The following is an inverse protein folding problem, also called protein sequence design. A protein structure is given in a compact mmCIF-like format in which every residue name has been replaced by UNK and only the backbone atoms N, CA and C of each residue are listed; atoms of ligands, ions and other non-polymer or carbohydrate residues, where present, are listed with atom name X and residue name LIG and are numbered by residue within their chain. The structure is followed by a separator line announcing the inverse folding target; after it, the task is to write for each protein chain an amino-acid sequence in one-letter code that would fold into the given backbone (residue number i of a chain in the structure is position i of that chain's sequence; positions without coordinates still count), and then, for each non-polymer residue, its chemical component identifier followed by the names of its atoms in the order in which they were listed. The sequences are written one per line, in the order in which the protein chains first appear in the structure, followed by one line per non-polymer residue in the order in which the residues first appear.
data_IF_888841898980
#
_entry.id   IF_888841898980
#
_cell.length_a   1.000
_cell.length_b   1.000
_cell.length_c   1.000
_cell.angle_alpha   90.00
_cell.angle_beta   90.00
_cell.angle_gamma   90.00
#
_symmetry.space_group_name_H-M   'P 1'
#
loop_
_entity.id
_entity.type
_entity.pdbx_description
1 polymer ?
#
# COMPACT_ATOMS: atom_id res chain seq x y z
N UNK A 1 17.66 -23.60 4.93
CA UNK A 1 17.98 -22.80 4.07
C UNK A 1 16.99 -21.97 3.61
N UNK A 2 17.26 -20.99 3.27
CA UNK A 2 16.18 -20.12 2.44
C UNK A 2 17.22 -19.50 1.11
N UNK A 3 17.56 -20.14 -0.08
CA UNK A 3 17.95 -19.12 -1.03
C UNK A 3 17.26 -18.02 -1.73
N UNK A 4 17.96 -16.88 -1.37
CA UNK A 4 17.24 -15.65 -2.15
C UNK A 4 17.96 -15.40 -3.34
N UNK A 5 17.25 -14.97 -4.34
CA UNK A 5 17.50 -15.32 -5.53
C UNK A 5 17.20 -13.63 -5.79
N UNK A 6 18.13 -12.86 -6.15
CA UNK A 6 17.88 -11.77 -6.91
C UNK A 6 17.77 -11.62 -8.16
N UNK A 7 17.04 -10.94 -8.75
CA UNK A 7 16.46 -10.99 -10.16
C UNK A 7 16.70 -9.10 -10.34
N UNK A 8 17.92 -8.89 -11.59
CA UNK A 8 18.32 -7.79 -11.57
C UNK A 8 17.06 -7.24 -12.57
N UNK A 9 16.64 -6.10 -12.77
CA UNK A 9 15.62 -5.46 -13.72
C UNK A 9 16.12 -4.10 -13.77
N UNK A 10 15.97 -3.85 -15.38
CA UNK A 10 16.79 -2.94 -16.22
C UNK A 10 15.63 -2.34 -17.23
N UNK A 11 16.05 -0.88 -17.86
CA UNK A 11 14.83 -0.32 -18.41
C UNK A 11 15.90 0.77 -19.56
N UNK A 12 15.28 0.71 -20.55
CA UNK A 12 15.94 2.12 -21.18
C UNK A 12 15.08 2.88 -22.40
N UNK A 13 15.28 3.87 -22.43
CA UNK A 13 14.91 4.80 -23.08
C UNK A 13 15.89 5.28 -24.43
N UNK A 14 15.37 4.51 -25.60
CA UNK A 14 16.12 4.89 -26.68
C UNK A 14 16.13 6.52 -26.83
N UNK A 15 17.22 7.80 -27.05
CA UNK A 15 17.25 8.89 -27.75
C UNK A 15 18.06 8.62 -29.24
N UNK A 16 17.52 8.76 -29.81
CA UNK A 16 18.32 9.62 -31.01
C UNK A 16 19.12 10.54 -31.09
N UNK A 17 20.27 10.69 -31.74
CA UNK A 17 20.98 11.96 -30.95
C UNK A 17 20.82 13.42 -31.65
N UNK A 18 19.70 12.91 -33.04
CA UNK A 18 19.17 13.86 -34.34
C UNK A 18 18.00 14.25 -33.27
N UNK A 19 17.23 13.73 -32.72
CA UNK A 19 16.08 14.51 -31.45
C UNK A 19 16.81 15.07 -30.63
N UNK A 20 17.90 14.87 -29.81
CA UNK A 20 18.69 15.43 -28.66
C UNK A 20 18.84 16.92 -29.13
N UNK A 21 19.40 17.15 -30.52
CA UNK A 21 19.92 18.22 -31.50
C UNK A 21 18.88 18.95 -31.72
N UNK A 22 18.32 18.43 -32.28
CA UNK A 22 16.96 19.49 -32.98
C UNK A 22 15.65 19.86 -31.72
N UNK A 23 15.50 19.00 -30.90
CA UNK A 23 14.55 19.53 -29.79
C UNK A 23 15.09 20.45 -28.81
N UNK A 24 14.12 21.29 -28.47
CA UNK A 24 13.80 22.24 -27.54
C UNK A 24 13.87 22.03 -25.99
N UNK A 25 13.12 20.49 -25.67
CA UNK A 25 13.39 20.28 -25.05
C UNK A 25 14.21 19.56 -24.54
N UNK A 26 14.79 18.52 -22.84
CA UNK A 26 16.07 18.11 -22.37
C UNK A 26 15.80 16.34 -22.99
N UNK A 27 15.68 15.82 -24.20
CA UNK A 27 15.21 14.46 -24.24
C UNK A 27 16.01 13.76 -23.03
N UNK A 28 17.40 13.55 -22.99
CA UNK A 28 18.03 12.96 -21.59
C UNK A 28 17.23 12.91 -20.16
N UNK A 29 16.76 14.29 -20.06
CA UNK A 29 16.02 14.62 -18.73
C UNK A 29 14.77 13.79 -18.70
N UNK A 30 14.24 13.56 -19.67
CA UNK A 30 12.53 13.02 -19.95
C UNK A 30 12.65 11.89 -20.10
N UNK A 31 14.23 10.99 -20.91
CA UNK A 31 14.51 9.73 -21.15
C UNK A 31 14.59 9.26 -19.47
N UNK A 32 15.39 9.83 -18.41
CA UNK A 32 15.46 9.35 -16.99
C UNK A 32 14.74 9.62 -16.58
N UNK A 33 13.92 10.79 -16.41
CA UNK A 33 12.63 10.48 -15.46
C UNK A 33 11.54 9.19 -15.93
N UNK A 34 11.18 8.63 -17.06
CA UNK A 34 10.22 8.18 -17.42
C UNK A 34 10.98 6.63 -17.25
N UNK A 35 12.30 6.34 -17.14
CA UNK A 35 13.08 5.20 -16.79
C UNK A 35 12.81 5.12 -15.20
N UNK A 36 13.11 6.12 -14.12
CA UNK A 36 12.94 6.21 -12.90
C UNK A 36 11.91 5.98 -13.08
N UNK A 37 10.76 6.63 -13.30
CA UNK A 37 8.86 6.41 -13.03
C UNK A 37 8.52 4.62 -13.39
N UNK A 38 9.75 3.77 -14.56
CA UNK A 38 8.96 3.06 -14.70
C UNK A 38 9.32 1.92 -13.77
N UNK A 39 10.60 1.99 -13.22
CA UNK A 39 11.78 1.19 -12.77
C UNK A 39 10.74 1.44 -11.13
N UNK A 40 9.95 2.52 -10.91
CA UNK A 40 9.83 2.39 -9.38
C UNK A 40 8.51 1.87 -9.30
N UNK A 41 7.74 2.02 -10.24
CA UNK A 41 6.27 1.52 -10.19
C UNK A 41 6.33 0.17 -10.45
N UNK A 42 7.80 -0.45 -11.38
CA UNK A 42 8.06 -2.28 -11.34
C UNK A 42 8.42 -2.83 -9.92
N UNK A 43 9.13 -2.01 -8.63
CA UNK A 43 9.57 -1.83 -7.77
C UNK A 43 8.10 -1.84 -6.44
N UNK A 44 7.11 -1.05 -6.80
CA UNK A 44 5.71 -1.52 -6.15
C UNK A 44 5.06 -2.28 -6.65
N UNK A 45 4.71 -2.47 -7.77
CA UNK A 45 3.96 -3.83 -8.29
C UNK A 45 4.87 -5.03 -7.81
N UNK A 46 6.60 -5.56 -7.67
CA UNK A 46 6.69 -6.93 -6.69
C UNK A 46 6.42 -6.51 -5.54
N UNK A 47 6.72 -5.70 -4.64
CA UNK A 47 6.39 -5.09 -3.30
C UNK A 47 4.69 -5.72 -3.04
N UNK A 48 4.16 -4.81 -4.08
CA UNK A 48 2.71 -5.36 -3.71
C UNK A 48 1.94 -7.04 -3.74
N UNK A 49 2.86 -7.59 -4.99
CA UNK A 49 2.62 -9.06 -5.05
C UNK A 49 2.78 -10.12 -4.39
N UNK A 50 3.94 -9.39 -3.55
CA UNK A 50 4.53 -9.80 -2.03
C UNK A 50 2.89 -10.07 -1.32
N UNK A 51 3.26 -8.65 -0.76
CA UNK A 51 2.50 -8.02 0.37
C UNK A 51 1.01 -8.92 0.52
N UNK A 52 0.45 -8.97 -1.00
CA UNK A 52 -0.92 -9.11 -1.40
C UNK A 52 -0.86 -10.59 -1.36
N UNK A 53 0.57 -11.51 -1.46
CA UNK A 53 0.27 -12.84 -1.73
C UNK A 53 -0.81 -14.05 -0.14
N UNK A 54 -1.56 -14.19 -0.43
CA UNK A 54 -1.74 -14.97 0.74
C UNK A 54 -1.54 -16.00 1.45
N UNK A 55 -0.85 -16.65 0.42
CA UNK A 55 0.07 -17.80 0.76
C UNK A 55 1.50 -17.21 1.22
N UNK A 56 1.46 -15.81 1.85
CA UNK A 56 2.67 -15.89 2.58
C UNK A 56 2.58 -15.75 3.59
N UNK A 57 1.09 -15.59 4.55
CA UNK A 57 0.64 -15.78 5.30
C UNK A 57 0.02 -16.56 5.85
N UNK A 58 0.36 -17.39 7.56
CA UNK A 58 -0.20 -18.23 8.11
C UNK A 58 -1.90 -17.57 7.92
N UNK A 59 -2.61 -19.08 8.27
CA UNK A 59 -4.41 -18.54 8.21
C UNK A 59 -4.92 -17.61 9.22
N UNK A 60 -4.33 -17.99 10.10
CA UNK A 60 -4.61 -17.07 11.54
C UNK A 60 -4.29 -15.44 11.05
N UNK A 61 -3.59 -14.87 9.84
CA UNK A 61 -3.03 -13.67 9.88
C UNK A 61 -3.94 -13.32 8.41
N UNK A 62 -4.39 -13.51 8.07
CA UNK A 62 -5.33 -13.19 6.79
C UNK A 62 -7.13 -13.36 7.12
N UNK A 63 -7.83 -12.36 6.60
CA UNK A 63 -9.08 -12.07 6.69
C UNK A 63 -9.42 -12.30 5.80
N UNK A 64 -10.81 -12.88 4.72
CA UNK A 64 -11.06 -12.62 4.21
C UNK A 64 -12.72 -12.10 4.50
N UNK A 65 -13.42 -10.78 3.90
CA UNK A 65 -14.26 -9.92 4.23
C UNK A 65 -15.42 -11.36 3.54
N UNK A 66 -16.93 -11.27 4.53
CA UNK A 66 -18.10 -11.90 3.58
C UNK A 66 -18.99 -10.75 3.23
N UNK A 67 -19.89 -10.89 2.66
CA UNK A 67 -20.34 -9.90 1.54
C UNK A 67 -21.15 -8.96 2.34
N UNK A 68 -21.56 -9.34 4.00
CA UNK A 68 -22.31 -8.80 4.49
C UNK A 68 -21.11 -7.57 5.46
N UNK A 69 -19.63 -8.27 5.73
CA UNK A 69 -18.55 -7.60 6.01
C UNK A 69 -17.69 -6.13 4.97
N UNK A 70 -17.93 -6.14 3.68
CA UNK A 70 -17.26 -5.65 2.93
C UNK A 70 -17.52 -4.31 3.09
N UNK A 71 -16.54 -3.02 3.22
CA UNK A 71 -16.50 -1.76 3.70
C UNK A 71 -17.95 -1.37 2.32
N UNK A 72 -18.22 -2.00 1.21
CA UNK A 72 -19.07 -1.39 0.52
C UNK A 72 -19.85 -1.46 1.14
N UNK A 73 -20.50 -2.14 1.83
CA UNK A 73 -21.86 -2.43 2.66
C UNK A 73 -21.98 -1.37 4.20
N UNK A 74 -22.96 -0.30 3.52
CA UNK A 74 -23.66 0.22 4.47
C UNK A 74 -23.90 -0.06 6.33
N UNK A 75 -23.94 -1.14 6.34
CA UNK A 75 -24.64 -1.88 7.36
C UNK A 75 -23.20 -2.82 8.08
N UNK A 76 -22.20 -2.70 7.29
CA UNK A 76 -20.71 -3.43 7.99
C UNK A 76 -20.14 -2.19 9.14
N UNK A 77 -19.03 -3.15 9.82
CA UNK A 77 -18.29 -2.28 10.97
C UNK A 77 -17.27 -1.98 10.54
N UNK A 78 -16.42 -1.31 10.29
CA UNK A 78 -14.94 -1.20 9.74
C UNK A 78 -14.39 -1.02 10.69
N UNK A 79 -15.08 -0.14 11.77
CA UNK A 79 -13.85 -0.09 12.73
C UNK A 79 -13.32 -1.70 13.68
N UNK A 80 -14.71 -2.22 13.90
CA UNK A 80 -14.59 -3.74 14.38
C UNK A 80 -13.57 -4.32 13.86
N UNK A 81 -13.54 -4.49 12.23
CA UNK A 81 -12.34 -5.12 11.79
C UNK A 81 -11.13 -4.47 11.67
N UNK A 82 -10.83 -3.40 11.59
CA UNK A 82 -9.39 -2.89 12.14
C UNK A 82 -9.45 -3.02 13.74
N UNK A 83 -9.89 -3.07 14.29
CA UNK A 83 -9.48 -3.72 15.76
C UNK A 83 -9.35 -5.02 16.03
N UNK A 84 -9.99 -5.81 15.57
CA UNK A 84 -9.80 -7.23 15.48
C UNK A 84 -8.33 -7.32 14.79
N UNK A 85 -8.52 -6.83 13.72
CA UNK A 85 -6.54 -7.03 12.92
C UNK A 85 -5.62 -6.67 13.93
N UNK A 86 -6.06 -5.39 14.23
CA UNK A 86 -5.22 -4.49 15.07
C UNK A 86 -4.65 -5.52 16.62
N UNK A 87 -5.80 -6.49 16.70
CA UNK A 87 -5.80 -7.25 18.46
C UNK A 87 -5.13 -8.60 17.83
N UNK A 88 -5.35 -9.13 16.53
CA UNK A 88 -4.49 -10.23 16.09
C UNK A 88 -3.04 -10.27 15.82
N UNK A 89 -2.64 -8.93 15.17
CA UNK A 89 -1.43 -8.92 15.14
C UNK A 89 -0.82 -8.40 16.55
N UNK A 90 -1.23 -7.97 17.49
CA UNK A 90 -0.79 -7.74 18.64
C UNK A 90 -0.41 -8.71 19.75
N UNK A 91 -1.71 -9.75 19.44
CA UNK A 91 -1.55 -10.95 20.27
C UNK A 91 -0.02 -12.11 19.87
N UNK A 92 -0.04 -12.04 18.35
CA UNK A 92 1.06 -12.34 17.06
C UNK A 92 2.50 -11.81 17.30
N UNK A 93 2.71 -10.93 17.51
CA UNK A 93 4.12 -9.95 17.74
C UNK A 93 4.30 -9.05 19.29
N UNK A 94 3.31 -9.23 19.77
CA UNK A 94 3.63 -8.75 21.27
C UNK A 94 3.47 -6.77 21.49
N UNK A 95 3.17 -6.56 19.83
CA UNK A 95 3.29 -4.99 19.64
C UNK A 95 2.07 -4.76 18.67
N UNK A 96 1.52 -3.50 19.09
CA UNK A 96 0.64 -3.10 18.15
C UNK A 96 0.92 -2.29 16.65
N UNK A 97 -0.03 -2.85 15.57
CA UNK A 97 0.94 -2.10 14.44
C UNK A 97 0.12 -0.91 14.38
N UNK A 98 1.44 -0.59 13.47
CA UNK A 98 2.09 1.10 12.97
C UNK A 98 1.76 1.47 12.18
N UNK A 99 1.03 0.91 11.19
CA UNK A 99 1.19 1.05 9.64
C UNK A 99 0.08 0.43 8.99
N UNK A 100 -0.63 0.93 8.14
CA UNK A 100 -1.94 0.37 7.69
C UNK A 100 -1.64 0.84 5.87
N UNK A 101 -1.89 0.04 5.33
CA UNK A 101 -1.84 -0.04 3.70
C UNK A 101 -3.19 -0.30 3.10
N UNK A 102 -3.68 1.02 2.13
CA UNK A 102 -4.74 0.60 1.84
C UNK A 102 -4.97 0.42 0.81
N UNK A 103 -5.89 -0.31 -0.15
CA UNK A 103 -6.25 -0.09 -1.93
C UNK A 103 -6.99 0.56 -2.02
N UNK A 104 -7.13 1.44 -3.29
CA UNK A 104 -7.35 3.16 -3.69
C UNK A 104 -8.89 2.65 -3.72
N UNK A 105 -9.61 1.35 -3.80
CA UNK A 105 -11.11 0.93 -4.23
C UNK A 105 -11.57 0.72 -2.34
N UNK A 106 -10.53 0.11 -1.54
CA UNK A 106 -10.82 0.35 -0.29
C UNK A 106 -11.01 1.63 0.54
N UNK A 107 -9.74 2.25 0.17
CA UNK A 107 -10.26 4.05 0.80
C UNK A 107 -11.31 4.65 0.33
N UNK A 108 -11.59 4.50 -1.20
CA UNK A 108 -12.67 4.91 -1.33
C UNK A 108 -13.83 4.82 -0.99
N UNK A 109 -14.14 3.34 -0.78
CA UNK A 109 -15.24 2.70 0.32
C UNK A 109 -15.52 3.33 1.53
N UNK A 110 -14.49 3.39 2.21
CA UNK A 110 -14.04 3.50 3.88
C UNK A 110 -14.63 5.41 3.48
N UNK A 111 -14.35 6.12 2.34
CA UNK A 111 -14.77 7.16 2.71
C UNK A 111 -16.28 7.75 2.89
N UNK A 112 -16.72 6.43 1.92
CA UNK A 112 -18.36 6.90 1.56
C UNK A 112 -18.80 5.89 3.04
N UNK A 113 -18.52 5.43 4.26
CA UNK A 113 -18.87 4.75 4.62
C UNK A 113 -20.13 5.21 5.73
N UNK A 114 -21.01 5.22 5.89
CA UNK A 114 -22.04 5.71 6.81
C UNK A 114 -21.28 5.84 8.23
N UNK A 115 -21.11 4.46 9.03
CA UNK A 115 -20.55 4.89 10.38
C UNK A 115 -19.00 5.84 10.17
N UNK A 116 -18.51 5.83 9.49
CA UNK A 116 -17.08 6.54 9.28
C UNK A 116 -17.49 8.16 8.99
N UNK A 117 -18.62 8.51 8.28
CA UNK A 117 -19.36 9.79 8.40
C UNK A 117 -20.17 10.32 9.45
N UNK A 118 -20.80 9.10 10.14
CA UNK A 118 -21.31 9.32 11.63
C UNK A 118 -20.14 9.73 12.30
N UNK A 119 -19.51 9.23 12.79
CA UNK A 119 -18.49 9.98 13.69
C UNK A 119 -17.78 11.10 13.68
N UNK A 120 -17.75 11.61 12.38
CA UNK A 120 -16.79 12.96 11.59
C UNK A 120 -18.02 14.00 11.84
N UNK A 121 -19.23 13.44 11.76
CA UNK A 121 -20.20 14.38 11.52
C UNK A 121 -20.34 15.79 12.62
N UNK A 122 -19.97 15.94 13.89
CA UNK A 122 -19.46 16.69 15.03
C UNK A 122 -17.97 17.19 14.62
N UNK A 123 -17.22 16.73 14.02
CA UNK A 123 -16.07 17.04 13.97
C UNK A 123 -16.38 18.49 12.80
N UNK A 124 -15.06 19.53 12.74
CA UNK A 124 -15.23 20.91 12.04
C UNK A 124 -15.12 20.45 10.34
N UNK A 125 -14.38 19.03 10.20
CA UNK A 125 -13.85 18.66 8.92
C UNK A 125 -14.50 17.85 8.31
N UNK A 126 -15.95 18.46 7.48
CA UNK A 126 -16.89 18.09 6.52
C UNK A 126 -16.26 16.78 5.71
N UNK A 127 -14.97 16.81 5.42
CA UNK A 127 -14.24 15.75 4.68
C UNK A 127 -13.55 15.15 5.04
N UNK A 128 -13.24 13.59 4.64
CA UNK A 128 -12.69 12.42 5.12
C UNK A 128 -11.33 12.72 3.76
N UNK A 129 -10.20 13.23 5.13
CA UNK A 129 -9.00 13.07 4.64
C UNK A 129 -7.96 11.64 5.17
N UNK A 130 -6.64 11.33 4.37
CA UNK A 130 -6.24 10.24 4.95
C UNK A 130 -5.70 10.33 6.33
N UNK A 131 -5.55 11.69 6.54
CA UNK A 131 -4.93 11.85 7.58
C UNK A 131 -6.03 11.71 9.19
N UNK A 132 -7.32 12.23 8.77
CA UNK A 132 -8.44 12.36 9.74
C UNK A 132 -8.50 10.63 9.63
N UNK A 133 -8.90 9.84 8.63
CA UNK A 133 -8.94 8.62 8.66
C UNK A 133 -8.08 7.80 9.94
N UNK A 134 -6.71 7.72 9.24
CA UNK A 134 -5.40 7.95 9.78
C UNK A 134 -5.75 7.39 11.78
N UNK A 135 -6.45 8.89 11.88
CA UNK A 135 -6.53 9.42 13.47
C UNK A 135 -7.86 8.33 14.05
N UNK A 136 -8.97 8.46 13.19
CA UNK A 136 -10.24 7.51 13.57
C UNK A 136 -9.81 5.83 13.48
N UNK A 137 -8.80 5.57 12.95
CA UNK A 137 -8.33 3.85 12.88
C UNK A 137 -7.28 4.01 13.86
N UNK A 138 -6.54 4.66 14.78
CA UNK A 138 -5.41 4.37 15.77
C UNK A 138 -3.91 4.19 14.84
N UNK A 139 -3.95 4.21 13.25
CA UNK A 139 -2.47 4.16 13.08
C UNK A 139 -1.67 5.26 13.01
N UNK A 140 -0.14 5.57 13.07
CA UNK A 140 0.59 6.05 12.64
C UNK A 140 0.90 6.71 11.56
N UNK A 141 0.57 4.94 11.01
CA UNK A 141 1.20 5.59 9.35
C UNK A 141 0.15 4.89 8.41
N UNK A 142 -0.69 5.63 7.68
CA UNK A 142 -1.76 5.04 6.85
C UNK A 142 -1.42 5.53 5.47
N UNK A 143 -1.27 4.68 4.44
CA UNK A 143 -0.48 5.02 3.28
C UNK A 143 -1.80 4.16 2.00
N UNK A 144 -2.55 4.79 1.02
CA UNK A 144 -3.29 4.51 0.41
C UNK A 144 -2.32 3.76 -0.98
N UNK A 145 -2.32 2.93 -1.62
CA UNK A 145 -1.65 2.45 -2.82
C UNK A 145 -2.76 2.75 -4.01
N UNK A 146 -2.07 4.35 -4.61
CA UNK A 146 -3.13 4.93 -5.92
C UNK A 146 -2.33 4.23 -7.45
N UNK A 147 -1.55 3.78 -7.05
CA UNK A 147 -0.53 3.16 -8.19
C UNK A 147 -1.27 2.46 -9.13
N UNK A 148 -1.14 2.43 -10.14
CA UNK A 148 -1.95 1.87 -11.56
C UNK A 148 -1.12 1.28 -12.72
N UNK A 149 -0.59 0.23 -13.21
CA UNK A 149 -0.16 -0.56 -14.02
C UNK A 149 -0.82 -0.67 -15.32
N UNK A 150 -0.31 -0.92 -16.44
CA UNK A 150 -0.88 -1.37 -17.61
C UNK A 150 -0.82 -3.08 -17.73
N UNK A 151 -1.68 -3.95 -17.89
CA UNK A 151 -1.05 -5.54 -18.32
C UNK A 151 -0.48 -5.41 -19.69
N UNK A 152 0.12 -6.45 -20.44
CA UNK A 152 0.76 -6.52 -21.86
C UNK A 152 -0.47 -6.92 -23.23
N UNK A 153 -1.35 -6.41 -22.09
CA UNK A 153 -2.49 -6.40 -23.17
C UNK A 153 -3.68 -5.14 -23.19
N UNK A 154 -2.72 -4.29 -22.48
CA UNK A 154 -2.78 -2.82 -22.58
C UNK A 154 -4.02 -2.74 -21.41
N UNK A 155 -4.76 -3.39 -20.57
CA UNK A 155 -5.62 -3.61 -19.49
C UNK A 155 -4.87 -2.75 -18.43
N UNK A 156 -5.55 -1.47 -18.22
CA UNK A 156 -5.05 -1.07 -16.83
C UNK A 156 -5.69 -2.00 -15.36
N UNK A 157 -5.07 -1.82 -14.37
CA UNK A 157 -5.26 -2.30 -12.99
C UNK A 157 -4.82 -1.86 -12.21
N UNK A 158 -5.14 -1.67 -11.21
CA UNK A 158 -4.74 -1.16 -9.78
C UNK A 158 -3.20 -1.95 -9.15
N UNK A 159 -2.52 -1.51 -8.77
CA UNK A 159 -1.44 -2.32 -8.35
C UNK A 159 -1.93 -3.21 -6.83
N UNK A 160 -2.36 -2.09 -6.05
CA UNK A 160 -2.78 -2.73 -4.67
C UNK A 160 -4.19 -3.08 -4.61
N UNK A 161 -5.31 -3.47 -5.77
CA UNK A 161 -6.52 -3.58 -5.38
C UNK A 161 -7.48 -3.24 -4.25
N UNK A 162 -8.19 -3.73 -3.74
CA UNK A 162 -9.08 -3.32 -2.64
C UNK A 162 -8.79 -4.32 -0.84
N UNK A 163 -7.22 -4.67 -1.30
CA UNK A 163 -6.87 -5.59 0.18
C UNK A 163 -6.16 -3.93 0.98
N UNK A 164 -6.30 -4.64 2.05
CA UNK A 164 -6.03 -4.04 3.43
C UNK A 164 -4.90 -4.92 4.23
N UNK A 165 -3.76 -4.02 4.19
CA UNK A 165 -2.51 -4.87 4.94
C UNK A 165 -2.50 -3.76 6.46
N UNK A 166 -2.63 -4.57 7.81
CA UNK A 166 -2.23 -4.01 9.29
C UNK A 166 -0.83 -4.65 9.08
N UNK A 167 0.05 -3.98 9.47
CA UNK A 167 1.38 -3.81 9.67
C UNK A 167 2.34 -3.53 11.11
N UNK A 168 2.98 -4.28 11.78
CA UNK A 168 4.09 -2.94 12.61
C UNK A 168 5.66 -3.09 11.52
N UNK A 169 5.89 -1.84 11.21
CA UNK A 169 7.37 -1.47 10.98
C UNK A 169 7.72 -0.89 12.02
N UNK A 170 8.85 -1.46 12.49
CA UNK A 170 9.95 -0.78 13.35
C UNK A 170 10.26 0.31 13.00
N UNK A 171 10.72 1.59 13.78
CA UNK A 171 10.97 2.64 13.20
C UNK A 171 12.34 2.50 12.64
N UNK A 172 12.37 3.27 11.97
CA UNK A 172 14.26 3.50 11.07
C UNK A 172 15.25 3.83 12.30
N UNK A 173 15.85 3.10 13.03
CA UNK A 173 17.27 4.03 13.71
C UNK A 173 18.09 4.03 12.53
N UNK A 174 18.33 5.39 12.58
CA UNK A 174 19.70 5.76 11.76
C UNK A 174 20.67 5.42 12.13
N UNK A 175 20.81 4.86 13.24
CA UNK A 175 22.61 4.89 13.88
C UNK A 175 22.47 3.30 14.38
N UNK A 176 21.66 2.66 13.95
CA UNK A 176 22.31 1.12 14.55
C UNK A 176 22.36 0.43 13.74
N UNK A 177 23.00 -0.53 13.11
CA UNK A 177 23.21 -1.50 12.32
C UNK A 177 21.88 -2.02 12.59
N UNK A 178 21.17 -2.86 11.23
CA UNK A 178 19.93 -3.78 11.95
C UNK A 178 20.80 -4.56 11.88
N UNK A 179 20.37 -5.49 13.09
CA UNK A 179 20.93 -6.77 14.07
C UNK A 179 19.45 -7.39 13.04
N UNK A 180 20.24 -8.20 12.43
CA UNK A 180 19.78 -9.26 11.38
C UNK A 180 19.12 -10.66 12.40
N UNK A 181 19.09 -10.39 13.52
CA UNK A 181 18.32 -11.09 14.71
C UNK A 181 17.22 -10.20 15.00
N UNK A 182 16.94 -8.93 14.50
CA UNK A 182 15.15 -8.41 14.61
C UNK A 182 14.60 -8.98 13.96
N UNK A 183 13.78 -10.14 14.41
CA UNK A 183 12.74 -10.83 13.33
C UNK A 183 11.56 -9.71 13.30
N UNK A 184 11.32 -9.34 11.84
CA UNK A 184 10.62 -8.68 11.27
C UNK A 184 9.25 -9.60 11.18
N UNK A 185 8.85 -9.89 12.13
CA UNK A 185 7.39 -10.60 12.52
C UNK A 185 6.57 -9.45 12.04
#
# INVERSE_FOLDING_TARGET
ENDLVLTEHDLEYPIDYREDQDDILPTLAHGTFVVTEGIMLRMEKLAADLAQNDANYPAGSKITLAAGEKFTNPSSDPFSIFKNASESVRMKIAKRPNTCVLGASSYAALRQHPAIIERIKYTQKGIITPELLRSLLDFETLVIGDAVYASDAGVLSDVWADNVIVAYVPPRQSDVPRSIYEPSF
#
